data_IF_477189300885
#
_entry.id   IF_477189300885
#
_cell.length_a   1.000
_cell.length_b   1.000
_cell.length_c   1.000
_cell.angle_alpha   90.00
_cell.angle_beta   90.00
_cell.angle_gamma   90.00
#
_symmetry.space_group_name_H-M   'P 1'
#
loop_
_entity.id
_entity.type
_entity.pdbx_description
1 polymer ?
#
# COMPACT_ATOMS: atom_id res chain seq x y z
N UNK A 1 18.63 -112.07 48.05
CA UNK A 1 18.09 -111.11 47.39
C UNK A 1 18.41 -109.81 48.17
N UNK A 2 19.14 -109.19 46.55
CA UNK A 2 19.83 -107.44 47.46
C UNK A 2 19.61 -106.53 46.50
N UNK A 3 18.40 -105.48 46.43
CA UNK A 3 18.24 -104.51 45.65
C UNK A 3 19.72 -104.17 45.24
N UNK A 4 20.53 -103.71 44.82
CA UNK A 4 21.21 -102.69 44.26
C UNK A 4 20.30 -101.22 43.65
N UNK A 5 20.13 -100.57 44.48
CA UNK A 5 20.00 -98.56 44.03
C UNK A 5 20.80 -98.27 43.33
N UNK A 6 20.67 -98.00 41.64
CA UNK A 6 21.54 -97.44 40.79
C UNK A 6 20.96 -95.52 41.08
N UNK A 7 22.38 -94.99 42.49
CA UNK A 7 21.96 -93.16 41.94
C UNK A 7 22.76 -92.69 40.45
N UNK A 8 21.68 -92.37 40.14
CA UNK A 8 21.48 -91.13 38.59
C UNK A 8 22.51 -89.96 39.10
N UNK A 9 23.57 -89.88 38.77
CA UNK A 9 24.23 -88.48 39.22
C UNK A 9 23.15 -87.68 38.51
N UNK A 10 22.75 -86.38 38.46
CA UNK A 10 22.23 -85.32 38.19
C UNK A 10 22.89 -84.12 37.68
N UNK A 11 23.79 -84.18 36.83
CA UNK A 11 24.72 -83.10 36.01
C UNK A 11 24.50 -81.88 36.17
N UNK A 12 24.44 -81.04 37.63
CA UNK A 12 23.91 -79.71 37.36
C UNK A 12 24.15 -78.96 36.46
N UNK A 13 23.48 -78.59 35.16
CA UNK A 13 24.54 -77.63 33.82
C UNK A 13 24.62 -76.61 34.59
N UNK A 14 25.76 -76.24 34.56
CA UNK A 14 25.88 -74.48 35.15
C UNK A 14 25.64 -73.66 33.79
N UNK A 15 24.39 -72.87 34.05
CA UNK A 15 23.63 -71.76 32.90
C UNK A 15 25.11 -70.43 32.65
N UNK A 16 25.42 -70.26 31.64
CA UNK A 16 26.63 -69.27 31.33
C UNK A 16 25.49 -68.03 31.18
N UNK A 17 26.46 -67.26 31.95
CA UNK A 17 25.50 -65.88 32.26
C UNK A 17 25.26 -65.41 30.65
N UNK A 18 24.16 -65.06 30.33
CA UNK A 18 23.79 -64.45 28.96
C UNK A 18 24.10 -63.44 29.40
N UNK A 19 25.25 -62.55 28.28
CA UNK A 19 25.49 -61.90 28.24
C UNK A 19 24.36 -60.34 27.38
N UNK A 20 24.05 -59.71 27.98
CA UNK A 20 23.03 -58.46 27.74
C UNK A 20 23.27 -58.09 26.58
N UNK A 21 21.81 -58.48 25.73
CA UNK A 21 22.51 -57.63 24.08
C UNK A 21 22.40 -56.02 24.30
N UNK A 22 22.86 -54.96 24.08
CA UNK A 22 22.72 -53.97 24.46
C UNK A 22 21.62 -53.34 23.37
N UNK A 23 20.53 -52.50 23.64
CA UNK A 23 19.99 -51.75 23.26
C UNK A 23 19.95 -51.74 22.00
N UNK A 24 19.59 -51.67 20.72
CA UNK A 24 20.07 -51.49 19.44
C UNK A 24 19.22 -49.97 19.60
N UNK A 25 20.56 -49.24 19.61
CA UNK A 25 19.93 -47.52 19.41
C UNK A 25 18.69 -47.59 18.18
N UNK A 26 18.11 -46.65 17.76
CA UNK A 26 16.75 -46.41 17.32
C UNK A 26 18.01 -45.25 15.71
N UNK A 27 18.16 -45.86 14.97
CA UNK A 27 18.75 -45.55 13.40
C UNK A 27 18.18 -44.49 12.90
N UNK A 28 17.57 -43.34 13.43
CA UNK A 28 16.75 -42.56 11.70
C UNK A 28 17.11 -42.17 10.57
N UNK A 29 17.29 -42.99 9.90
CA UNK A 29 17.36 -42.96 8.65
C UNK A 29 17.50 -41.44 7.86
N UNK A 30 18.63 -40.88 8.20
CA UNK A 30 19.32 -40.05 7.08
C UNK A 30 18.53 -39.34 6.25
N UNK A 31 18.08 -39.87 5.53
CA UNK A 31 17.09 -39.38 4.21
C UNK A 31 15.93 -39.09 4.58
N UNK A 32 14.89 -39.33 5.34
CA UNK A 32 13.94 -38.75 5.91
C UNK A 32 14.54 -37.36 6.58
N UNK A 33 15.54 -37.26 7.64
CA UNK A 33 15.91 -35.80 7.47
C UNK A 33 16.15 -35.01 6.19
N UNK A 34 17.31 -35.45 5.20
CA UNK A 34 16.79 -34.88 4.29
C UNK A 34 15.70 -34.11 3.58
N UNK A 35 14.79 -35.17 3.03
CA UNK A 35 13.16 -35.04 2.83
C UNK A 35 12.63 -34.23 3.57
N UNK A 36 12.74 -33.88 4.86
CA UNK A 36 11.88 -33.18 5.62
C UNK A 36 12.70 -31.65 5.94
N UNK A 37 13.65 -32.09 4.96
CA UNK A 37 14.61 -30.50 5.44
C UNK A 37 13.74 -29.80 3.63
N UNK A 38 14.30 -30.75 2.74
CA UNK A 38 13.74 -30.18 1.59
C UNK A 38 11.81 -29.54 1.56
N UNK A 39 11.57 -30.51 2.33
CA UNK A 39 9.70 -30.37 2.22
C UNK A 39 9.95 -28.80 3.17
N UNK A 40 10.29 -28.39 4.23
CA UNK A 40 10.08 -27.31 4.62
C UNK A 40 10.94 -25.99 3.98
N UNK A 41 11.78 -25.98 3.43
CA UNK A 41 12.36 -25.14 2.46
C UNK A 41 10.98 -24.81 1.30
N UNK A 42 10.89 -26.25 0.89
CA UNK A 42 9.56 -25.56 -0.41
C UNK A 42 8.08 -24.91 0.35
N UNK A 43 7.97 -25.55 1.51
CA UNK A 43 6.66 -24.69 2.20
C UNK A 43 7.34 -23.07 2.29
N UNK A 44 8.11 -23.49 2.51
CA UNK A 44 8.53 -21.69 3.33
C UNK A 44 8.66 -20.93 1.82
N UNK A 45 8.84 -20.97 1.07
CA UNK A 45 9.79 -20.62 -0.59
C UNK A 45 7.76 -20.37 -0.90
N UNK A 46 6.99 -21.19 -0.71
CA UNK A 46 5.81 -21.39 -0.89
C UNK A 46 4.55 -20.10 -0.18
N UNK A 47 5.02 -20.59 0.73
CA UNK A 47 4.49 -19.42 1.93
C UNK A 47 4.97 -17.93 1.83
N UNK A 48 6.43 -17.87 1.49
CA UNK A 48 6.37 -16.32 0.63
C UNK A 48 6.31 -15.80 -0.57
N UNK A 49 5.46 -16.80 -1.25
CA UNK A 49 4.96 -16.46 -2.39
C UNK A 49 3.26 -15.98 -2.52
N UNK A 50 2.68 -16.77 -1.17
CA UNK A 50 1.09 -16.73 -1.07
C UNK A 50 1.48 -15.28 -0.22
N UNK A 51 2.19 -14.68 0.60
CA UNK A 51 2.06 -13.50 1.76
C UNK A 51 2.32 -12.24 0.14
N UNK A 52 3.12 -12.41 -0.67
CA UNK A 52 2.81 -11.45 -1.74
C UNK A 52 1.55 -10.76 -2.15
N UNK A 53 0.64 -12.19 -1.92
CA UNK A 53 -0.72 -11.84 -2.80
C UNK A 53 -1.61 -11.12 -1.38
N UNK A 54 -0.94 -11.12 -0.46
CA UNK A 54 -1.61 -10.65 0.78
C UNK A 54 -1.60 -8.84 1.47
N UNK A 55 -0.73 -8.33 0.69
CA UNK A 55 -0.26 -6.89 0.49
C UNK A 55 -1.32 -6.16 -0.22
N UNK A 56 -2.33 -5.13 0.14
CA UNK A 56 -3.12 -4.18 -0.51
C UNK A 56 -2.58 -2.70 0.03
N UNK A 57 -3.52 -2.12 -1.03
CA UNK A 57 -3.99 -0.41 -0.76
C UNK A 57 -5.15 -0.74 -0.36
N UNK A 58 -4.87 -0.22 0.81
CA UNK A 58 -6.44 0.09 1.88
C UNK A 58 -7.22 1.34 1.83
N UNK A 59 -6.55 2.53 1.47
CA UNK A 59 -6.81 3.88 1.62
C UNK A 59 -5.96 4.49 0.75
N UNK A 60 -6.38 5.59 0.18
CA UNK A 60 -5.64 6.66 -0.66
C UNK A 60 -6.40 7.74 0.28
N UNK A 61 -6.02 9.06 0.70
CA UNK A 61 -6.43 9.75 1.29
C UNK A 61 -5.44 11.19 0.97
N UNK A 62 -6.12 12.17 0.27
CA UNK A 62 -5.81 13.64 -0.48
C UNK A 62 -5.70 14.48 0.80
N UNK A 63 -4.36 14.81 0.92
CA UNK A 63 -4.03 15.69 2.15
C UNK A 63 -4.16 17.08 2.35
N UNK A 64 -3.75 17.26 1.03
CA UNK A 64 -3.54 18.10 0.76
C UNK A 64 -4.03 18.75 -0.85
N UNK A 65 -4.52 19.78 -1.17
CA UNK A 65 -4.66 20.22 -2.67
C UNK A 65 -4.67 21.70 -2.77
N UNK A 66 -3.59 22.56 -3.24
CA UNK A 66 -3.15 23.78 -3.30
C UNK A 66 -2.96 24.09 -4.21
N UNK A 67 -3.53 25.33 -5.03
CA UNK A 67 -3.24 26.35 -6.34
C UNK A 67 -2.65 27.19 -5.68
N UNK A 68 -1.22 27.13 -6.10
CA UNK A 68 0.00 28.24 -5.60
C UNK A 68 0.28 29.26 -7.03
N UNK A 69 -0.61 29.21 -8.02
CA UNK A 69 -0.90 30.11 -9.03
C UNK A 69 -1.33 29.59 -10.48
N UNK A 70 -1.90 30.11 -11.51
CA UNK A 70 -2.83 30.20 -12.22
C UNK A 70 -2.23 28.93 -12.98
N UNK A 71 -1.01 28.22 -12.92
CA UNK A 71 -0.71 26.91 -13.73
C UNK A 71 0.42 26.03 -12.75
N UNK A 72 0.18 26.36 -11.14
CA UNK A 72 1.06 25.46 -10.59
C UNK A 72 0.17 24.85 -9.45
N UNK A 73 0.03 23.66 -8.98
CA UNK A 73 -0.66 23.05 -8.36
C UNK A 73 0.11 22.33 -7.46
N UNK A 74 -0.21 21.86 -6.26
CA UNK A 74 0.21 20.97 -5.08
C UNK A 74 -0.54 20.21 -4.68
N UNK A 75 0.15 18.68 -4.89
CA UNK A 75 -1.17 17.52 -4.33
C UNK A 75 -0.02 16.78 -3.35
N UNK A 76 -0.60 16.86 -1.98
CA UNK A 76 -0.38 15.69 -1.14
C UNK A 76 -1.12 14.82 -0.74
N UNK A 77 -0.65 13.52 -0.43
CA UNK A 77 -1.80 12.40 -0.21
C UNK A 77 -1.03 11.65 0.69
N UNK A 78 -1.52 10.56 1.04
CA UNK A 78 -0.85 9.24 1.67
C UNK A 78 -1.67 7.73 1.08
N UNK A 79 -0.81 7.23 0.79
CA UNK A 79 -1.25 5.18 0.29
C UNK A 79 -0.99 4.92 1.53
N UNK A 80 -2.25 4.21 1.85
CA UNK A 80 -1.65 3.29 3.17
C UNK A 80 -2.11 1.81 2.49
N UNK A 81 -0.95 1.25 3.14
CA UNK A 81 -0.68 -0.47 2.59
C UNK A 81 -1.04 -1.33 3.72
N UNK A 82 -1.66 -2.51 3.46
CA UNK A 82 -1.61 -2.85 4.51
C UNK A 82 -1.42 -4.51 3.91
N UNK A 83 -0.27 -5.43 5.19
CA UNK A 83 -0.01 -6.46 4.43
C UNK A 83 -0.83 -7.83 6.32
N UNK A 84 -1.73 -8.12 5.36
CA UNK A 84 -2.27 -9.39 5.56
C UNK A 84 -1.57 -10.56 6.34
N UNK A 85 -0.32 -10.80 5.87
CA UNK A 85 0.88 -11.68 5.62
C UNK A 85 1.37 -11.86 7.23
N UNK A 86 2.01 -12.83 7.55
CA UNK A 86 2.76 -12.96 9.09
C UNK A 86 4.09 -12.62 8.56
N UNK A 87 4.29 -12.67 7.75
CA UNK A 87 5.66 -12.07 7.35
C UNK A 87 5.81 -10.75 6.53
N UNK A 88 7.05 -9.83 6.91
CA UNK A 88 7.17 -8.53 6.66
C UNK A 88 7.31 -8.29 4.73
N UNK A 89 6.75 -7.76 3.89
CA UNK A 89 6.61 -7.84 2.58
C UNK A 89 7.60 -6.34 1.99
N UNK A 90 8.61 -6.67 1.24
CA UNK A 90 9.31 -5.48 0.54
C UNK A 90 8.48 -4.76 -0.61
N UNK A 91 7.96 -3.88 -0.75
CA UNK A 91 7.43 -3.18 -2.08
C UNK A 91 9.11 -2.59 -2.94
N UNK A 92 8.97 -2.75 -4.10
CA UNK A 92 9.89 -2.07 -4.93
C UNK A 92 9.86 -0.43 -5.54
N UNK A 93 8.80 -0.03 -5.59
CA UNK A 93 7.88 1.10 -6.07
C UNK A 93 6.19 1.00 -6.12
N UNK A 94 5.73 2.59 -6.11
CA UNK A 94 4.80 2.74 -6.77
C UNK A 94 4.55 3.73 -7.53
N UNK A 95 3.91 3.22 -8.90
CA UNK A 95 3.63 4.48 -9.81
C UNK A 95 2.78 4.68 -9.26
N UNK A 96 2.70 6.25 -9.99
CA UNK A 96 0.87 6.85 -9.94
C UNK A 96 0.63 8.08 -10.79
N UNK A 97 -0.57 8.27 -11.32
CA UNK A 97 -0.78 8.74 -12.33
C UNK A 97 -1.84 10.08 -11.47
N UNK A 98 -1.85 11.35 -11.76
CA UNK A 98 -2.61 12.07 -11.28
C UNK A 98 -3.58 12.20 -12.43
N UNK A 99 -4.91 12.78 -12.41
CA UNK A 99 -5.77 12.84 -13.70
C UNK A 99 -6.95 14.05 -13.29
N UNK A 100 -7.16 14.89 -13.63
CA UNK A 100 -8.17 16.12 -13.17
C UNK A 100 -9.52 15.85 -14.45
N UNK A 101 -10.68 15.20 -14.06
CA UNK A 101 -11.31 14.54 -15.16
C UNK A 101 -10.78 13.95 -15.96
N UNK A 102 -10.55 13.93 -17.35
CA UNK A 102 -10.25 12.91 -17.91
C UNK A 102 -8.64 13.25 -18.65
N UNK A 103 -8.08 14.51 -17.81
CA UNK A 103 -6.62 15.00 -18.08
C UNK A 103 -5.59 14.58 -17.44
N UNK A 104 -4.55 13.75 -17.90
CA UNK A 104 -3.60 13.50 -17.10
C UNK A 104 -2.94 14.93 -16.96
N UNK A 105 -2.88 15.38 -15.40
CA UNK A 105 -2.03 16.28 -14.81
C UNK A 105 -0.85 16.13 -14.55
N UNK A 106 -0.21 14.92 -14.14
CA UNK A 106 1.14 14.54 -13.69
C UNK A 106 0.86 13.22 -13.40
N UNK A 107 2.42 12.24 -13.05
CA UNK A 107 2.92 11.55 -12.98
C UNK A 107 3.85 11.04 -11.75
N UNK A 108 4.09 10.15 -11.58
CA UNK A 108 4.94 10.13 -10.14
C UNK A 108 5.37 8.63 -9.45
N UNK A 109 6.51 8.53 -8.53
CA UNK A 109 7.00 7.38 -8.21
C UNK A 109 7.30 7.72 -7.07
N UNK A 110 6.94 6.27 -6.13
CA UNK A 110 7.75 6.37 -4.60
C UNK A 110 8.72 5.13 -4.76
N UNK A 111 9.58 5.56 -4.07
CA UNK A 111 10.56 4.49 -3.95
C UNK A 111 10.17 3.28 -2.53
N UNK A 112 10.32 2.16 -2.72
CA UNK A 112 9.83 1.02 -2.09
C UNK A 112 10.48 0.96 -0.58
N UNK A 113 9.60 0.31 0.28
CA UNK A 113 9.95 -0.03 1.88
C UNK A 113 9.42 -1.55 2.20
N UNK A 114 9.64 -1.67 3.39
CA UNK A 114 8.75 -2.43 3.95
C UNK A 114 7.81 -2.59 4.40
N UNK A 115 6.65 -3.31 3.99
CA UNK A 115 5.40 -3.54 4.71
C UNK A 115 5.41 -4.66 5.93
N UNK A 116 5.21 -4.10 7.41
CA UNK A 116 5.57 -4.97 8.18
C UNK A 116 4.37 -6.04 8.56
N UNK A 117 5.05 -7.43 8.70
CA UNK A 117 3.96 -8.00 8.92
C UNK A 117 2.50 -8.26 9.68
N UNK A 118 1.11 -8.20 9.38
CA UNK A 118 -0.02 -7.96 10.33
C UNK A 118 -0.38 -6.92 10.16
N UNK A 119 0.38 -5.89 9.60
CA UNK A 119 0.27 -3.95 10.11
C UNK A 119 0.31 -3.42 8.53
N UNK A 120 0.26 -2.02 8.57
CA UNK A 120 0.12 -1.00 7.80
C UNK A 120 1.10 0.08 7.69
N UNK A 121 1.28 0.83 6.77
CA UNK A 121 2.35 1.27 6.22
C UNK A 121 2.09 2.53 5.81
N UNK A 122 2.10 3.94 5.78
CA UNK A 122 1.49 5.04 5.15
C UNK A 122 3.08 5.08 4.27
N UNK A 123 2.59 5.69 2.99
CA UNK A 123 3.32 6.01 1.98
C UNK A 123 2.79 7.39 1.79
N UNK A 124 3.33 8.69 1.97
CA UNK A 124 3.19 9.49 1.50
C UNK A 124 3.86 10.37 0.58
N UNK A 125 3.12 10.83 -0.45
CA UNK A 125 3.22 11.74 -1.63
C UNK A 125 3.36 12.68 -1.67
N UNK A 126 4.09 14.06 -2.51
CA UNK A 126 4.12 14.81 -2.81
C UNK A 126 4.02 15.07 -3.99
N UNK A 127 3.43 15.76 -4.86
CA UNK A 127 3.62 16.26 -6.40
C UNK A 127 3.64 17.67 -6.40
N UNK A 128 4.26 18.43 -6.91
CA UNK A 128 4.01 20.03 -7.84
C UNK A 128 4.15 19.55 -9.27
N UNK A 129 2.67 20.04 -9.33
CA UNK A 129 2.16 19.85 -11.09
C UNK A 129 2.42 21.31 -11.88
N UNK A 130 3.47 21.10 -12.62
CA UNK A 130 4.03 22.19 -13.13
C UNK A 130 2.81 22.55 -15.02
N UNK A 131 2.12 23.87 -15.20
CA UNK A 131 1.91 24.04 -16.50
C UNK A 131 0.83 22.99 -16.42
N UNK A 132 -0.28 22.59 -14.89
CA UNK A 132 -1.39 22.76 -14.60
C UNK A 132 -2.66 22.84 -15.66
N UNK A 133 -3.62 22.53 -16.58
CA UNK A 133 -4.38 23.03 -16.91
C UNK A 133 -4.92 24.10 -16.40
N UNK A 134 -5.36 25.25 -17.60
CA UNK A 134 -5.62 26.93 -17.23
C UNK A 134 -6.68 26.85 -16.22
N UNK A 135 -6.84 27.63 -15.24
CA UNK A 135 -7.97 27.93 -14.62
C UNK A 135 -9.26 27.61 -15.07
N UNK A 136 -9.57 28.04 -16.39
CA UNK A 136 -10.68 28.35 -17.29
C UNK A 136 -11.05 26.63 -17.83
N UNK A 137 -9.86 25.88 -18.20
CA UNK A 137 -9.80 24.56 -18.30
C UNK A 137 -10.13 23.67 -17.21
N UNK A 138 -10.11 23.92 -16.07
CA UNK A 138 -10.27 23.17 -14.93
C UNK A 138 -11.68 23.36 -14.44
N UNK A 139 -12.09 25.03 -14.65
CA UNK A 139 -13.71 25.14 -14.48
C UNK A 139 -14.41 24.94 -15.58
N UNK A 140 -14.20 24.44 -17.22
CA UNK A 140 -14.66 24.04 -17.77
C UNK A 140 -15.23 22.59 -17.49
N UNK A 141 -14.03 22.13 -17.41
CA UNK A 141 -14.40 20.45 -16.84
C UNK A 141 -15.13 20.17 -15.63
N UNK A 142 -15.12 20.94 -14.46
CA UNK A 142 -16.13 21.41 -13.30
C UNK A 142 -17.62 21.99 -13.41
N UNK A 143 -18.16 22.49 -14.52
CA UNK A 143 -19.03 22.86 -15.50
C UNK A 143 -19.31 21.71 -15.92
N UNK A 144 -19.27 20.43 -16.47
CA UNK A 144 -19.35 18.95 -16.75
C UNK A 144 -19.77 18.73 -15.39
N UNK A 145 -19.57 18.70 -14.29
CA UNK A 145 -19.70 18.09 -13.53
C UNK A 145 -18.81 17.16 -12.64
N UNK A 146 -17.41 16.84 -13.85
CA UNK A 146 -16.66 16.32 -13.10
C UNK A 146 -15.36 16.97 -12.15
N UNK A 147 -15.71 17.06 -10.88
CA UNK A 147 -14.86 18.11 -9.75
C UNK A 147 -13.90 16.94 -9.19
N UNK A 148 -13.78 16.03 -10.14
CA UNK A 148 -13.41 14.49 -9.21
C UNK A 148 -11.52 14.92 -9.77
N UNK A 149 -10.77 14.68 -9.01
CA UNK A 149 -9.12 14.25 -9.11
C UNK A 149 -9.41 12.80 -8.57
N UNK A 150 -8.80 12.23 -9.73
CA UNK A 150 -8.58 10.80 -10.01
C UNK A 150 -6.82 10.38 -9.67
N UNK A 151 -6.38 9.02 -8.83
CA UNK A 151 -5.37 9.45 -8.41
C UNK A 151 -5.40 7.51 -8.95
N UNK A 152 -4.69 7.18 -10.30
CA UNK A 152 -4.22 5.82 -10.47
C UNK A 152 -3.45 5.35 -10.32
N UNK A 153 -2.81 4.40 -9.80
CA UNK A 153 -1.41 3.77 -9.74
C UNK A 153 -1.52 2.10 -9.80
N UNK A 154 0.23 2.07 -9.54
CA UNK A 154 0.50 0.26 -9.42
C UNK A 154 1.35 0.57 -8.32
N UNK A 155 1.34 -0.57 -7.44
CA UNK A 155 2.16 -1.01 -6.48
C UNK A 155 2.87 -2.34 -7.09
N UNK A 156 4.10 -1.82 -7.01
CA UNK A 156 5.52 -3.34 -7.41
C UNK A 156 5.62 -3.96 -6.11
N UNK A 157 5.82 -5.12 -6.26
CA UNK A 157 6.08 -6.02 -4.89
C UNK A 157 7.75 -6.44 -5.59
N UNK A 158 8.59 -6.47 -4.58
CA UNK A 158 9.99 -6.38 -5.00
C UNK A 158 10.10 -7.64 -6.12
N UNK A 159 9.44 -9.24 -5.82
CA UNK A 159 10.06 -10.20 -6.71
C UNK A 159 9.00 -10.23 -8.24
N UNK A 160 10.02 -9.59 -8.71
CA UNK A 160 10.06 -9.66 -9.98
C UNK A 160 8.41 -8.90 -10.79
N UNK A 161 8.62 -8.33 -11.65
CA UNK A 161 7.56 -7.29 -12.41
C UNK A 161 6.16 -8.22 -12.78
N UNK A 162 5.99 -9.33 -11.68
CA UNK A 162 4.54 -10.04 -12.38
C UNK A 162 3.58 -10.20 -10.67
N UNK A 163 4.15 -9.58 -9.68
CA UNK A 163 3.31 -8.92 -8.57
C UNK A 163 2.88 -7.67 -8.52
N UNK A 164 2.11 -7.25 -9.34
CA UNK A 164 1.90 -5.77 -9.84
C UNK A 164 0.11 -5.28 -8.93
N UNK A 165 0.23 -4.67 -8.28
CA UNK A 165 -1.18 -4.42 -7.72
C UNK A 165 -1.63 -2.93 -8.36
N UNK A 166 -2.73 -3.00 -9.08
CA UNK A 166 -3.54 -1.49 -9.33
C UNK A 166 -4.61 -1.29 -8.40
N UNK A 167 -4.23 0.41 -8.68
CA UNK A 167 -5.48 1.06 -7.72
C UNK A 167 -5.93 2.34 -8.62
N UNK A 168 -7.45 2.40 -7.75
CA UNK A 168 -7.70 3.98 -8.81
C UNK A 168 -8.57 4.41 -7.28
N UNK A 169 -8.62 5.77 -7.43
CA UNK A 169 -9.38 6.39 -5.79
C UNK A 169 -9.47 8.13 -6.87
N UNK A 170 -10.75 8.55 -6.19
CA UNK A 170 -11.38 9.60 -7.37
C UNK A 170 -11.70 10.36 -5.54
N UNK A 171 -11.23 11.51 -6.31
CA UNK A 171 -11.56 12.40 -4.50
C UNK A 171 -12.44 13.90 -5.16
N UNK A 172 -13.56 14.11 -4.68
CA UNK A 172 -14.14 14.86 -4.89
C UNK A 172 -13.17 16.70 -4.45
N UNK A 173 -13.00 17.57 -5.36
CA UNK A 173 -11.86 18.62 -5.04
C UNK A 173 -13.22 19.71 -5.00
N UNK A 174 -14.26 20.30 -5.23
CA UNK A 174 -15.23 21.18 -5.28
C UNK A 174 -14.53 22.41 -4.04
N UNK A 175 -14.08 22.07 -2.56
CA UNK A 175 -14.12 22.76 -2.07
C UNK A 175 -12.60 23.50 -1.72
N UNK A 176 -11.86 22.54 -2.02
CA UNK A 176 -10.65 23.73 -2.51
C UNK A 176 -10.47 24.44 -3.46
N UNK A 177 -11.32 24.03 -4.30
CA UNK A 177 -11.47 24.80 -5.67
C UNK A 177 -12.06 26.24 -5.30
N UNK A 178 -13.10 25.72 -4.57
CA UNK A 178 -14.22 27.15 -3.98
C UNK A 178 -13.46 28.25 -3.01
N UNK A 179 -12.52 27.75 -2.62
CA UNK A 179 -11.47 28.94 -1.66
C UNK A 179 -10.50 29.18 -2.37
N UNK A 180 -9.49 28.42 -3.26
CA UNK A 180 -9.06 29.16 -4.33
C UNK A 180 -9.75 30.41 -5.30
N UNK A 181 -10.55 29.82 -5.48
CA UNK A 181 -11.78 30.93 -6.46
C UNK A 181 -12.11 32.25 -5.37
N UNK A 182 -12.33 31.68 -4.53
CA UNK A 182 -12.75 33.06 -3.26
C UNK A 182 -11.15 34.22 -3.60
N UNK A 183 -10.40 33.33 -2.80
CA UNK A 183 -9.07 34.08 -3.04
C UNK A 183 -8.58 35.24 -3.86
N UNK A 184 -9.02 34.81 -5.45
CA UNK A 184 -8.61 35.34 -6.53
C UNK A 184 -9.42 36.21 -6.44
N UNK A 185 -10.52 36.32 -6.29
CA UNK A 185 -11.48 37.06 -6.42
C UNK A 185 -11.49 38.03 -5.72
N UNK A 186 -10.96 38.03 -4.89
CA UNK A 186 -10.89 39.15 -3.47
C UNK A 186 -9.55 39.78 -4.13
N UNK A 187 -8.73 39.12 -4.38
CA UNK A 187 -7.24 39.74 -5.07
C UNK A 187 -7.22 40.59 -6.29
N UNK A 188 -8.04 40.11 -7.18
CA UNK A 188 -8.77 41.08 -8.42
C UNK A 188 -9.28 42.64 -7.77
N UNK A 189 -10.55 42.08 -6.88
CA UNK A 189 -11.01 43.13 -6.11
C UNK A 189 -10.18 44.32 -5.61
N UNK A 190 -9.20 43.65 -4.76
CA UNK A 190 -8.44 44.51 -4.07
C UNK A 190 -7.52 45.06 -4.69
N UNK A 191 -6.76 44.79 -6.33
CA UNK A 191 -6.94 45.42 -6.77
C UNK A 191 -7.32 46.54 -7.98
N UNK A 192 -8.44 46.64 -7.96
CA UNK A 192 -9.75 47.35 -8.29
C UNK A 192 -9.88 48.63 -7.53
N UNK A 193 -10.31 48.23 -5.96
CA UNK A 193 -9.82 49.16 -5.24
C UNK A 193 -9.04 49.93 -5.10
N UNK A 194 -7.69 49.69 -4.87
CA UNK A 194 -6.28 49.89 -4.58
C UNK A 194 -5.69 50.85 -6.50
N UNK A 195 -6.54 50.66 -7.05
CA UNK A 195 -6.13 51.68 -8.30
C UNK A 195 -6.70 52.50 -8.61
N UNK A 196 -7.75 53.19 -7.64
CA UNK A 196 -8.44 54.40 -7.12
C UNK A 196 -9.07 54.77 -8.78
N UNK A 197 -9.56 53.51 -9.55
CA UNK A 197 -10.24 53.76 -10.68
C UNK A 197 -11.77 53.54 -10.71
N UNK A 198 -12.28 53.55 -9.31
CA UNK A 198 -13.31 53.18 -9.41
C UNK A 198 -14.47 53.56 -8.18
N UNK A 199 -14.64 53.97 -7.41
CA UNK A 199 -15.41 54.66 -6.40
C UNK A 199 -16.63 54.06 -6.25
N UNK A 200 -17.26 52.48 -6.28
CA UNK A 200 -17.92 51.65 -6.31
C UNK A 200 -18.21 50.64 -5.72
N UNK A 201 -18.10 50.66 -4.22
CA UNK A 201 -18.38 49.80 -3.22
C UNK A 201 -19.88 48.82 -3.47
N UNK A 202 -20.26 49.90 -4.09
CA UNK A 202 -21.51 48.32 -4.61
C UNK A 202 -20.98 47.55 -5.48
N UNK A 203 -20.41 48.24 -6.78
CA UNK A 203 -20.33 47.37 -7.76
C UNK A 203 -19.29 46.41 -8.13
N UNK A 204 -18.39 46.60 -6.62
CA UNK A 204 -17.44 45.68 -6.57
C UNK A 204 -18.39 44.43 -5.64
N UNK A 205 -18.98 44.87 -4.74
CA UNK A 205 -19.96 43.77 -3.74
C UNK A 205 -20.69 42.79 -4.72
N UNK A 206 -21.45 43.72 -5.83
CA UNK A 206 -22.16 42.79 -6.88
C UNK A 206 -21.51 42.05 -7.52
N UNK A 207 -20.17 42.63 -8.07
CA UNK A 207 -19.66 41.66 -8.93
C UNK A 207 -19.09 40.49 -8.04
N UNK A 208 -18.42 40.64 -7.09
CA UNK A 208 -17.94 39.61 -5.89
C UNK A 208 -19.17 38.52 -5.92
N UNK A 209 -20.36 38.71 -5.45
CA UNK A 209 -21.74 37.98 -5.11
C UNK A 209 -22.02 37.45 -5.89
N UNK A 210 -22.14 37.96 -7.09
CA UNK A 210 -22.06 37.20 -8.63
C UNK A 210 -21.43 36.05 -9.13
N UNK A 211 -20.18 36.36 -8.70
CA UNK A 211 -18.77 35.52 -9.17
C UNK A 211 -19.28 34.41 -7.95
N UNK A 212 -19.14 34.37 -6.91
CA UNK A 212 -19.52 33.93 -5.81
C UNK A 212 -20.92 32.80 -5.81
N UNK A 213 -21.88 33.28 -6.43
CA UNK A 213 -23.08 32.83 -6.34
C UNK A 213 -22.71 31.70 -7.48
N UNK A 214 -21.82 32.39 -8.53
CA UNK A 214 -21.57 31.32 -9.87
C UNK A 214 -20.55 30.07 -9.41
N UNK A 215 -19.84 30.45 -8.51
CA UNK A 215 -19.22 29.37 -8.08
C UNK A 215 -19.69 28.37 -7.10
N UNK A 216 -20.81 28.86 -6.29
CA UNK A 216 -21.85 27.85 -5.67
C UNK A 216 -22.87 26.81 -6.18
N UNK A 217 -22.73 27.10 -7.56
CA UNK A 217 -23.32 26.09 -8.46
C UNK A 217 -22.95 25.51 -9.69
N UNK A 218 -21.63 25.41 -9.29
CA UNK A 218 -20.66 24.26 -9.45
C UNK A 218 -20.54 23.23 -8.63
#
# INVERSE_FOLDING_TARGET
>A
MKLQMAKKKVKKAERKPMKAIPPKRPTFPRWLFLSLFALFVLLTVLYYFDSLKRVSIVNLTLTEFDVVNDTTLHVRGTIMLENKAYIPVKFKKVDYDIDIGDIKVADGTLSGDYVPAKGFVPVDFEQTIYNAPSFEAIVGVLSNGSSVVTIDGMLYLFTEDKATMTFKKSFDIKDALKEYLETKVDAIIGRIDNSGAIDYPVLIKNIKDKMLKQIEQL
#
